data_IF_846204553377
#
_entry.id   IF_846204553377
#
_cell.length_a   1.000
_cell.length_b   1.000
_cell.length_c   1.000
_cell.angle_alpha   90.00
_cell.angle_beta   90.00
_cell.angle_gamma   90.00
#
_symmetry.space_group_name_H-M   'P 1'
#
loop_
_entity.id
_entity.type
_entity.pdbx_description
1 polymer ?
#
# COMPACT_ATOMS: atom_id res chain seq x y z
N UNK A 1 22.99 -0.97 12.87
CA UNK A 1 23.53 -0.93 11.11
C UNK A 1 22.47 -1.09 9.99
N UNK A 2 21.53 -1.93 10.42
CA UNK A 2 20.32 -2.73 9.38
C UNK A 2 19.00 -1.77 8.78
N UNK A 3 18.77 -1.42 9.92
CA UNK A 3 17.62 0.08 10.02
C UNK A 3 18.58 1.33 9.66
N UNK A 4 19.81 1.17 9.46
CA UNK A 4 20.13 2.26 9.01
C UNK A 4 20.35 2.35 7.77
N UNK A 5 21.05 1.19 6.85
CA UNK A 5 21.35 0.71 5.43
C UNK A 5 19.79 0.61 4.59
N UNK A 6 18.34 0.08 5.31
CA UNK A 6 17.28 0.15 5.04
C UNK A 6 16.65 1.45 4.98
N UNK A 7 17.01 2.36 5.81
CA UNK A 7 16.53 3.69 5.42
C UNK A 7 17.29 4.18 4.16
N UNK A 8 18.16 4.33 4.40
CA UNK A 8 18.85 4.82 3.13
C UNK A 8 18.49 4.17 1.61
N UNK A 9 18.23 3.30 1.45
CA UNK A 9 17.88 2.12 0.37
C UNK A 9 16.45 2.88 0.05
N UNK A 10 15.60 2.80 1.42
CA UNK A 10 14.05 3.33 0.99
C UNK A 10 13.87 4.69 0.87
N UNK A 11 14.73 5.54 1.60
CA UNK A 11 15.07 6.53 1.24
C UNK A 11 15.20 7.47 -0.32
N UNK A 12 16.18 6.67 -0.59
CA UNK A 12 16.79 6.90 -2.10
C UNK A 12 15.47 6.23 -3.29
N UNK A 13 14.96 5.23 -2.99
CA UNK A 13 14.24 4.77 -3.82
C UNK A 13 12.85 5.56 -3.76
N UNK A 14 12.64 6.22 -2.83
CA UNK A 14 11.33 7.07 -2.37
C UNK A 14 11.57 8.35 -3.05
N UNK A 15 13.04 8.84 -3.18
CA UNK A 15 13.26 10.41 -3.40
C UNK A 15 13.32 10.39 -5.12
N UNK A 16 13.36 9.18 -5.52
CA UNK A 16 13.70 8.91 -7.42
C UNK A 16 11.83 8.92 -7.60
N UNK A 17 11.46 8.19 -7.01
CA UNK A 17 9.62 8.46 -7.60
C UNK A 17 9.55 9.29 -6.89
N UNK A 18 9.77 10.08 -6.00
CA UNK A 18 9.59 12.06 -5.64
C UNK A 18 9.77 12.83 -7.01
N UNK A 19 10.87 12.41 -7.83
CA UNK A 19 11.63 13.46 -8.77
C UNK A 19 10.70 12.79 -10.18
N UNK A 20 10.00 11.68 -9.91
CA UNK A 20 9.28 11.10 -11.22
C UNK A 20 7.64 11.17 -11.13
N UNK A 21 7.12 11.38 -10.31
CA UNK A 21 5.87 12.46 -10.10
C UNK A 21 6.18 13.68 -9.91
N UNK A 22 7.08 14.27 -9.71
CA UNK A 22 7.44 16.11 -9.99
C UNK A 22 7.79 16.08 -11.66
N UNK A 23 7.94 15.52 -12.26
CA UNK A 23 8.24 15.56 -13.36
C UNK A 23 6.99 15.16 -14.44
N UNK A 24 6.54 14.08 -14.19
CA UNK A 24 5.19 14.13 -14.72
C UNK A 24 4.11 14.88 -14.61
N UNK A 25 3.76 15.94 -13.49
CA UNK A 25 3.21 17.08 -13.16
C UNK A 25 3.47 18.22 -13.89
N UNK A 26 4.76 18.09 -13.80
CA UNK A 26 5.43 19.68 -14.46
C UNK A 26 4.96 19.15 -15.68
N UNK A 27 5.59 18.54 -16.49
CA UNK A 27 4.95 17.65 -17.98
C UNK A 27 3.31 17.70 -18.04
N UNK A 28 3.10 17.63 -17.46
CA UNK A 28 1.39 17.68 -17.69
C UNK A 28 1.12 18.88 -17.84
N UNK A 29 1.30 19.64 -16.87
CA UNK A 29 1.33 21.37 -16.45
C UNK A 29 2.01 22.07 -17.47
N UNK A 30 2.69 21.73 -18.40
CA UNK A 30 2.86 22.93 -19.43
C UNK A 30 2.39 22.38 -20.60
N UNK A 31 2.08 20.96 -20.58
CA UNK A 31 1.34 20.51 -22.47
C UNK A 31 0.41 21.49 -22.48
N UNK A 32 -0.53 21.03 -21.06
CA UNK A 32 -2.01 21.64 -20.32
C UNK A 32 -2.13 23.11 -20.24
N UNK A 33 -1.06 24.10 -20.29
CA UNK A 33 -1.12 25.16 -20.27
C UNK A 33 -1.22 25.84 -21.79
N UNK A 34 -0.29 25.40 -22.86
CA UNK A 34 0.13 25.89 -24.45
C UNK A 34 -1.34 26.61 -24.82
N UNK A 35 -1.24 27.64 -25.30
CA UNK A 35 -2.14 28.29 -25.89
C UNK A 35 -2.68 27.77 -27.21
N UNK A 36 -2.70 27.24 -27.67
CA UNK A 36 -2.60 26.10 -28.70
C UNK A 36 -3.55 24.88 -28.79
N UNK A 37 -4.28 25.07 -27.64
CA UNK A 37 -4.93 23.40 -27.72
C UNK A 37 -6.20 23.83 -27.95
N UNK A 38 -6.36 23.09 -28.96
CA UNK A 38 -7.61 22.38 -29.54
C UNK A 38 -8.59 22.05 -28.46
N UNK A 39 -10.54 22.22 -28.60
CA UNK A 39 -10.71 21.75 -27.97
C UNK A 39 -11.21 20.39 -27.56
N UNK A 40 -10.98 19.17 -28.34
CA UNK A 40 -10.52 18.31 -27.80
C UNK A 40 -9.78 17.93 -26.79
N UNK A 41 -8.54 18.44 -27.24
CA UNK A 41 -7.20 18.34 -26.05
C UNK A 41 -7.75 19.01 -24.77
N UNK A 42 -8.31 20.24 -24.55
CA UNK A 42 -8.66 20.49 -23.35
C UNK A 42 -9.64 19.88 -22.44
N UNK A 43 -10.55 18.73 -23.10
CA UNK A 43 -11.28 17.79 -22.28
C UNK A 43 -10.15 16.58 -21.80
N UNK A 44 -9.20 16.64 -22.40
CA UNK A 44 -8.34 15.19 -22.26
C UNK A 44 -7.40 16.05 -21.19
N UNK A 45 -6.97 16.78 -20.83
CA UNK A 45 -6.34 18.05 -19.79
C UNK A 45 -7.07 17.72 -18.24
N UNK A 46 -8.54 18.13 -18.57
CA UNK A 46 -9.26 17.86 -17.75
C UNK A 46 -9.25 16.66 -17.23
N UNK A 47 -9.61 15.09 -17.64
CA UNK A 47 -9.54 13.96 -17.41
C UNK A 47 -8.17 13.48 -17.68
N UNK A 48 -7.19 13.34 -17.15
CA UNK A 48 -5.87 12.91 -17.19
C UNK A 48 -6.16 11.13 -17.11
N UNK A 49 -6.52 10.47 -18.48
CA UNK A 49 -6.60 9.28 -18.29
C UNK A 49 -4.85 8.86 -18.83
N UNK A 50 -4.44 7.22 -18.60
CA UNK A 50 -3.41 6.81 -19.15
C UNK A 50 -3.28 6.70 -20.64
N UNK A 51 -4.32 7.32 -21.85
CA UNK A 51 -4.23 7.16 -22.90
C UNK A 51 -4.36 8.69 -23.45
N UNK A 52 -4.40 9.87 -22.34
CA UNK A 52 -3.99 11.40 -22.97
C UNK A 52 -2.65 10.99 -22.50
N UNK A 53 -2.26 10.51 -21.03
CA UNK A 53 -0.61 10.93 -21.11
C UNK A 53 0.59 10.77 -22.52
N UNK A 54 0.58 9.71 -23.00
CA UNK A 54 0.92 8.96 -23.95
C UNK A 54 0.77 10.33 -25.18
N UNK A 55 -0.15 10.96 -25.24
CA UNK A 55 -0.36 12.01 -26.52
C UNK A 55 0.18 13.39 -25.99
N UNK A 56 0.10 13.46 -24.77
CA UNK A 56 0.56 14.80 -24.38
C UNK A 56 2.28 14.83 -24.67
N UNK A 57 2.64 13.50 -23.89
CA UNK A 57 4.42 12.80 -24.16
C UNK A 57 4.84 13.26 -25.31
N UNK A 58 3.99 12.57 -26.59
CA UNK A 58 4.14 12.31 -27.69
C UNK A 58 4.30 14.14 -28.51
N UNK A 59 3.36 15.33 -27.74
CA UNK A 59 3.68 16.41 -28.86
C UNK A 59 4.66 17.52 -27.96
N UNK A 60 5.29 16.90 -26.76
CA UNK A 60 6.52 17.68 -25.99
C UNK A 60 7.58 17.20 -25.91
N UNK A 61 7.79 15.92 -26.40
CA UNK A 61 8.95 15.41 -26.50
C UNK A 61 9.33 14.63 -28.05
N UNK A 62 7.89 14.48 -28.72
CA UNK A 62 8.29 14.17 -29.86
C UNK A 62 7.78 12.49 -30.15
N UNK A 63 7.46 11.89 -31.43
CA UNK A 63 6.99 10.32 -31.63
C UNK A 63 7.73 9.24 -31.09
N UNK A 64 8.97 9.55 -30.69
CA UNK A 64 10.12 8.36 -29.75
C UNK A 64 9.57 8.36 -28.57
N UNK A 65 8.76 9.66 -27.60
CA UNK A 65 8.55 9.62 -26.42
C UNK A 65 7.65 8.45 -25.94
N UNK A 66 6.35 8.67 -26.47
CA UNK A 66 5.01 7.85 -26.54
C UNK A 66 5.49 5.85 -26.36
N UNK A 67 6.52 5.78 -27.44
CA UNK A 67 7.31 4.86 -27.28
C UNK A 67 7.90 4.12 -25.93
N UNK A 68 8.61 5.69 -25.24
CA UNK A 68 9.02 4.95 -23.95
C UNK A 68 8.25 5.10 -22.92
N UNK A 69 7.13 5.86 -22.47
CA UNK A 69 5.57 6.12 -21.89
C UNK A 69 5.38 4.92 -21.53
N UNK A 70 5.42 3.71 -23.19
CA UNK A 70 4.12 2.22 -23.15
C UNK A 70 5.48 1.51 -22.38
N UNK A 71 6.72 1.62 -22.77
CA UNK A 71 7.80 0.35 -22.19
C UNK A 71 7.93 0.85 -20.70
N UNK A 72 7.58 2.19 -20.19
CA UNK A 72 8.00 2.83 -19.04
C UNK A 72 6.83 1.97 -18.36
N UNK A 73 5.25 2.41 -18.92
CA UNK A 73 4.50 1.28 -18.27
C UNK A 73 4.25 0.20 -18.07
N UNK A 74 4.75 -0.62 -18.89
CA UNK A 74 4.77 -2.18 -19.24
C UNK A 74 5.61 -2.70 -17.97
N UNK A 75 7.24 -1.49 -17.92
CA UNK A 75 8.20 -2.27 -16.94
C UNK A 75 7.17 -1.96 -15.34
N UNK A 76 6.50 -0.81 -15.42
CA UNK A 76 6.13 -0.61 -13.38
C UNK A 76 4.58 -1.62 -13.53
N UNK A 77 3.97 -2.16 -14.76
CA UNK A 77 3.06 -3.46 -14.51
C UNK A 77 3.76 -4.76 -14.08
N UNK A 78 5.10 -4.66 -14.44
CA UNK A 78 5.67 -5.91 -14.08
C UNK A 78 6.04 -5.81 -12.99
N UNK A 79 6.70 -4.50 -12.72
CA UNK A 79 7.19 -4.13 -11.07
C UNK A 79 6.24 -4.69 -9.81
N UNK A 80 4.97 -4.37 -10.18
CA UNK A 80 3.64 -3.82 -9.33
C UNK A 80 3.35 -5.39 -9.01
N UNK A 81 3.14 -6.08 -10.31
CA UNK A 81 2.87 -7.42 -10.44
C UNK A 81 3.78 -8.81 -9.18
N UNK A 82 4.96 -8.15 -9.13
CA UNK A 82 6.55 -8.87 -8.20
C UNK A 82 5.61 -8.16 -7.19
N UNK A 83 5.40 -7.18 -7.08
CA UNK A 83 5.06 -6.71 -5.44
C UNK A 83 4.21 -6.97 -5.11
N UNK A 84 3.03 -7.24 -5.53
CA UNK A 84 1.75 -7.96 -5.14
C UNK A 84 1.76 -8.93 -4.80
N UNK A 85 2.60 -9.86 -5.37
CA UNK A 85 2.26 -11.25 -4.70
C UNK A 85 3.46 -11.93 -4.13
N UNK A 86 4.65 -10.91 -3.62
CA UNK A 86 4.88 -11.04 -1.97
C UNK A 86 4.34 -10.32 -1.16
N UNK A 87 3.50 -9.38 -1.37
CA UNK A 87 2.55 -8.76 -0.28
C UNK A 87 1.52 -9.68 -0.33
N UNK A 88 0.84 -10.40 -1.12
CA UNK A 88 -0.18 -11.04 -0.88
C UNK A 88 0.79 -12.06 0.06
N UNK A 89 1.01 -12.76 -0.40
CA UNK A 89 1.96 -13.96 0.51
C UNK A 89 1.92 -13.62 2.37
N UNK A 90 2.60 -12.44 2.02
CA UNK A 90 2.86 -12.08 3.65
C UNK A 90 1.10 -12.17 4.56
N UNK A 91 0.37 -11.25 3.63
CA UNK A 91 -0.92 -11.43 4.33
C UNK A 91 -1.46 -12.97 4.09
N UNK A 92 -1.46 -13.56 3.26
CA UNK A 92 -2.47 -14.92 3.21
C UNK A 92 -1.66 -15.88 4.14
N UNK A 93 -0.32 -16.06 4.05
CA UNK A 93 0.29 -16.69 5.54
C UNK A 93 -0.26 -15.87 6.68
N UNK A 94 -0.02 -14.82 7.27
CA UNK A 94 -0.33 -13.94 8.47
C UNK A 94 -1.83 -14.20 8.75
N UNK A 95 -2.47 -13.76 7.96
CA UNK A 95 -3.88 -13.87 8.14
C UNK A 95 -4.58 -14.70 7.92
N UNK A 96 -4.59 -15.46 7.10
CA UNK A 96 -5.41 -16.18 6.88
C UNK A 96 -4.71 -18.23 7.18
N UNK A 97 -4.16 -17.97 7.17
CA UNK A 97 -2.91 -19.39 7.30
C UNK A 97 -3.32 -20.23 5.99
N UNK A 98 -3.39 -19.57 5.14
CA UNK A 98 -3.44 -20.24 3.68
C UNK A 98 -2.00 -20.36 2.98
N UNK A 99 -1.33 -21.38 3.19
CA UNK A 99 0.12 -21.95 2.27
C UNK A 99 -0.73 -22.48 0.78
N UNK A 100 -0.65 -21.48 -0.08
CA UNK A 100 -0.46 -21.78 -1.54
C UNK A 100 0.72 -21.83 -2.29
N UNK A 101 1.06 -22.59 -3.30
CA UNK A 101 1.72 -22.73 -4.29
C UNK A 101 2.08 -21.80 -4.86
N UNK A 102 3.65 -21.13 -5.17
CA UNK A 102 4.01 -19.76 -5.95
C UNK A 102 2.74 -19.37 -6.97
N UNK A 103 3.34 -20.66 -7.89
CA UNK A 103 2.63 -20.64 -9.38
C UNK A 103 1.19 -20.28 -9.49
N UNK A 104 0.68 -20.98 -8.36
CA UNK A 104 -0.83 -21.01 -8.09
C UNK A 104 -1.73 -19.91 -7.63
N UNK A 105 -0.80 -19.11 -6.60
CA UNK A 105 -1.42 -17.67 -6.22
C UNK A 105 -0.78 -16.58 -6.98
N UNK A 106 -0.31 -16.74 -8.17
CA UNK A 106 0.11 -15.97 -9.27
C UNK A 106 -0.93 -15.86 -10.17
N UNK A 107 -1.36 -17.31 -10.80
CA UNK A 107 -1.93 -17.43 -11.81
C UNK A 107 -3.68 -16.73 -11.25
N UNK A 108 -3.95 -17.16 -10.11
CA UNK A 108 -5.19 -16.40 -9.48
C UNK A 108 -5.31 -15.17 -8.65
N UNK A 109 -3.70 -14.44 -8.55
CA UNK A 109 -3.99 -13.03 -8.96
C UNK A 109 -4.39 -11.87 -10.13
N UNK A 110 -3.19 -12.77 -11.17
CA UNK A 110 -3.39 -12.28 -12.02
C UNK A 110 -4.93 -12.47 -13.47
N UNK A 111 -5.23 -13.50 -12.97
CA UNK A 111 -7.07 -13.48 -13.33
C UNK A 111 -7.85 -12.88 -12.37
N UNK A 112 -7.79 -12.75 -11.76
CA UNK A 112 -8.39 -12.06 -10.71
C UNK A 112 -8.59 -10.47 -10.82
N UNK A 113 -6.91 -10.02 -11.12
CA UNK A 113 -6.87 -8.76 -11.92
C UNK A 113 -7.17 -8.46 -13.10
N UNK A 114 -6.61 -9.72 -14.18
CA UNK A 114 -6.76 -9.12 -15.45
C UNK A 114 -8.47 -9.36 -16.05
N UNK A 115 -9.03 -10.38 -15.72
CA UNK A 115 -10.31 -10.53 -16.31
C UNK A 115 -11.14 -9.51 -16.06
N UNK A 116 -11.44 -8.94 -15.01
CA UNK A 116 -12.29 -8.00 -14.80
C UNK A 116 -12.60 -6.80 -15.58
N UNK A 117 -10.62 -6.51 -15.76
CA UNK A 117 -9.81 -5.26 -16.68
C UNK A 117 -10.04 -5.32 -18.21
N UNK A 118 -9.89 -6.67 -18.58
CA UNK A 118 -10.03 -7.07 -20.06
C UNK A 118 -11.55 -6.98 -20.39
N UNK A 119 -12.56 -8.04 -19.53
CA UNK A 119 -14.28 -7.67 -19.99
C UNK A 119 -14.30 -6.44 -19.98
N UNK A 120 -14.15 -5.39 -19.04
CA UNK A 120 -14.64 -3.76 -18.83
C UNK A 120 -14.09 -3.33 -20.17
N UNK A 121 -13.10 -3.47 -20.18
CA UNK A 121 -11.96 -2.57 -21.95
C UNK A 121 -12.90 -3.27 -23.21
N UNK A 122 -12.66 -4.62 -22.87
CA UNK A 122 -13.59 -5.26 -24.37
C UNK A 122 -14.92 -4.43 -24.42
N UNK A 123 -16.00 -4.05 -23.49
CA UNK A 123 -16.99 -3.62 -23.15
C UNK A 123 -16.86 -1.92 -23.89
N UNK A 124 -16.60 -1.54 -22.81
CA UNK A 124 -16.51 0.07 -22.81
C UNK A 124 -15.27 0.82 -23.15
N UNK A 125 -14.16 0.17 -23.91
CA UNK A 125 -13.23 0.56 -24.42
C UNK A 125 -12.74 1.33 -23.09
N UNK A 126 -11.38 2.48 -23.97
CA UNK A 126 -10.89 3.35 -23.13
C UNK A 126 -11.27 3.73 -21.51
N UNK A 127 -12.87 4.23 -21.92
CA UNK A 127 -13.43 5.03 -21.14
C UNK A 127 -13.76 4.06 -20.06
N UNK A 128 -13.89 2.96 -20.18
CA UNK A 128 -14.37 2.00 -19.45
C UNK A 128 -13.06 1.04 -18.69
N UNK A 129 -12.44 1.52 -19.04
CA UNK A 129 -10.80 1.54 -18.35
C UNK A 129 -10.43 2.46 -17.79
N UNK A 130 -10.46 3.61 -18.20
CA UNK A 130 -10.59 4.53 -17.17
C UNK A 130 -11.62 5.06 -15.91
N UNK A 131 -12.41 3.98 -16.05
CA UNK A 131 -13.44 4.03 -14.78
C UNK A 131 -13.14 3.36 -13.92
N UNK A 132 -12.65 2.09 -14.33
CA UNK A 132 -11.83 0.94 -13.41
C UNK A 132 -10.84 1.18 -12.81
N UNK A 133 -9.82 2.41 -13.39
CA UNK A 133 -8.81 2.87 -12.41
C UNK A 133 -9.16 3.61 -11.07
N UNK A 134 -10.13 4.43 -11.52
CA UNK A 134 -10.93 5.46 -10.71
C UNK A 134 -11.57 4.65 -9.14
N UNK A 135 -12.16 3.53 -10.14
CA UNK A 135 -12.94 2.13 -8.86
C UNK A 135 -11.85 1.20 -8.45
N UNK A 136 -10.50 1.50 -8.71
CA UNK A 136 -9.29 0.39 -8.24
C UNK A 136 -8.87 1.83 -6.88
N UNK A 137 -8.39 2.54 -7.33
CA UNK A 137 -8.37 4.26 -6.20
C UNK A 137 -9.03 3.82 -4.96
N UNK A 138 -10.79 3.73 -5.54
CA UNK A 138 -11.65 3.79 -4.38
C UNK A 138 -11.30 2.65 -3.31
N UNK A 139 -11.31 1.45 -3.97
CA UNK A 139 -10.85 0.00 -3.15
C UNK A 139 -9.47 0.37 -2.06
N UNK A 140 -8.98 1.08 -3.12
CA UNK A 140 -7.44 1.47 -2.20
C UNK A 140 -7.91 2.26 -1.18
N UNK A 141 -8.39 3.66 -1.03
CA UNK A 141 -8.51 4.42 -0.33
C UNK A 141 -9.59 4.16 1.17
N UNK A 142 -10.21 2.90 0.52
CA UNK A 142 -10.84 2.32 1.41
C UNK A 142 -10.18 1.18 2.50
N UNK A 143 -9.23 -0.26 2.32
CA UNK A 143 -8.38 -0.17 2.57
C UNK A 143 -7.24 0.03 2.98
N UNK A 144 -6.77 1.35 3.15
CA UNK A 144 -5.32 2.21 3.80
C UNK A 144 -5.51 2.33 4.98
N UNK A 145 -6.66 3.12 5.82
CA UNK A 145 -6.98 3.25 7.10
C UNK A 145 -6.84 2.31 8.39
N UNK A 146 -7.31 0.81 7.67
CA UNK A 146 -7.24 -0.44 8.07
C UNK A 146 -6.01 -0.92 8.17
N UNK A 147 -5.17 -0.68 6.91
CA UNK A 147 -3.37 -1.16 7.51
C UNK A 147 -2.22 0.02 8.11
N UNK A 148 -3.12 1.44 7.73
CA UNK A 148 -2.45 2.38 8.22
C UNK A 148 -2.39 2.93 9.76
N UNK A 149 -3.65 2.57 10.22
CA UNK A 149 -3.81 2.87 12.05
C UNK A 149 -3.25 1.63 12.53
N UNK A 150 -3.11 0.19 12.73
CA UNK A 150 -2.20 -0.81 13.07
C UNK A 150 -0.75 -0.97 13.07
N UNK A 151 -0.50 -0.21 11.83
CA UNK A 151 1.04 0.42 11.23
C UNK A 151 1.60 1.05 12.55
N UNK A 152 0.87 2.34 12.67
CA UNK A 152 1.05 3.61 13.26
C UNK A 152 1.43 2.77 14.73
N UNK A 153 -0.15 2.96 15.29
CA UNK A 153 -0.15 2.35 16.90
C UNK A 153 1.02 0.91 17.56
N UNK A 154 1.43 0.14 16.50
CA UNK A 154 2.44 -0.97 16.58
C UNK A 154 3.62 -0.50 16.14
N UNK A 155 4.35 0.47 15.74
CA UNK A 155 5.54 1.56 15.63
C UNK A 155 5.31 2.37 16.89
N UNK A 156 4.44 2.93 17.47
CA UNK A 156 4.37 3.69 18.65
C UNK A 156 4.75 2.93 19.85
N UNK A 157 4.36 1.72 19.53
CA UNK A 157 4.50 1.08 20.72
C UNK A 157 5.45 0.82 21.27
N UNK A 158 6.28 0.52 22.66
CA UNK A 158 7.53 0.26 23.02
C UNK A 158 7.26 -0.80 23.86
N UNK A 159 6.13 -1.36 24.24
CA UNK A 159 6.01 -3.07 24.13
C UNK A 159 5.53 -4.22 23.45
N UNK A 160 5.78 -3.22 21.79
CA UNK A 160 6.28 -4.20 20.69
C UNK A 160 7.39 -3.49 19.81
N UNK A 161 8.43 -2.55 20.10
CA UNK A 161 9.74 -2.30 19.39
C UNK A 161 10.67 -2.50 20.82
N UNK A 162 10.21 -2.97 21.63
CA UNK A 162 11.20 -2.95 22.82
C UNK A 162 12.48 -1.68 22.67
N UNK A 163 13.47 -1.68 22.61
CA UNK A 163 14.78 -0.48 22.92
C UNK A 163 14.90 -0.02 21.15
N UNK A 164 14.26 -0.54 20.58
CA UNK A 164 14.38 -0.01 18.94
C UNK A 164 12.98 1.61 19.02
N UNK A 165 12.29 1.61 19.76
CA UNK A 165 11.35 2.95 20.03
C UNK A 165 11.22 4.22 19.12
N UNK A 166 10.54 4.29 18.20
CA UNK A 166 10.82 5.47 17.54
C UNK A 166 11.19 6.78 18.81
N UNK A 167 11.80 7.55 18.28
CA UNK A 167 12.02 9.04 19.36
C UNK A 167 10.08 9.50 18.85
N UNK A 168 9.78 10.31 20.25
CA UNK A 168 8.73 10.73 20.44
C UNK A 168 8.01 11.95 19.18
N UNK A 169 8.95 12.56 18.72
CA UNK A 169 8.92 13.75 17.56
C UNK A 169 7.92 12.42 16.27
N UNK A 170 9.11 11.44 16.04
CA UNK A 170 8.77 10.63 14.87
C UNK A 170 7.43 10.09 15.03
N UNK A 171 7.06 9.78 16.63
CA UNK A 171 5.83 9.31 16.69
C UNK A 171 4.33 10.29 16.48
N UNK A 172 4.77 11.70 16.97
CA UNK A 172 3.73 12.99 17.06
C UNK A 172 3.89 13.13 15.65
N UNK A 173 4.85 12.98 14.49
CA UNK A 173 4.71 13.42 12.76
C UNK A 173 3.91 12.02 12.65
N UNK A 174 4.31 11.26 12.46
CA UNK A 174 3.55 9.98 12.01
C UNK A 174 2.49 9.74 12.19
N UNK A 175 1.76 10.31 13.65
CA UNK A 175 0.31 10.09 13.74
C UNK A 175 -0.19 11.69 12.99
N UNK A 176 0.23 12.60 12.93
CA UNK A 176 -0.18 13.91 12.50
C UNK A 176 -0.40 13.43 10.59
N UNK A 177 0.80 12.96 9.77
CA UNK A 177 0.69 12.76 8.78
C UNK A 177 -0.64 11.20 8.35
N UNK A 178 -0.83 10.71 9.49
CA UNK A 178 -1.68 9.42 9.32
C UNK A 178 -2.71 10.18 9.27
N UNK A 179 -3.14 10.83 10.43
CA UNK A 179 -4.37 11.46 10.17
C UNK A 179 -4.36 12.20 9.51
N UNK A 180 -3.74 12.73 8.58
CA UNK A 180 -4.05 13.94 7.52
C UNK A 180 -3.75 12.94 6.11
N UNK A 181 -3.55 11.74 6.04
CA UNK A 181 -3.88 10.53 4.96
C UNK A 181 -5.48 10.11 4.78
N UNK A 182 -5.46 9.54 6.60
CA UNK A 182 -6.92 8.72 6.21
C UNK A 182 -8.08 9.83 6.04
N UNK A 183 -7.89 10.77 6.88
CA UNK A 183 -8.87 12.20 6.62
C UNK A 183 -8.88 12.32 5.07
N UNK A 184 -7.78 12.50 4.17
CA UNK A 184 -7.97 12.68 3.17
C UNK A 184 -8.69 11.46 2.12
N UNK A 185 -8.43 10.55 2.29
CA UNK A 185 -8.89 8.96 1.88
C UNK A 185 -10.57 9.33 2.27
N UNK A 186 -10.89 8.56 3.42
CA UNK A 186 -12.26 9.39 3.73
C UNK A 186 -13.00 10.35 2.70
N UNK A 187 -12.73 11.44 2.73
CA UNK A 187 -13.25 12.52 2.26
C UNK A 187 -13.04 12.06 0.70
N UNK A 188 -12.02 11.66 0.15
CA UNK A 188 -11.94 11.24 -1.64
C UNK A 188 -13.12 9.95 -1.62
N UNK A 189 -13.37 8.83 -0.63
CA UNK A 189 -14.20 8.11 -0.97
C UNK A 189 -15.74 8.49 -0.95
N UNK A 190 -16.00 9.34 0.18
CA UNK A 190 -17.21 10.05 0.81
C UNK A 190 -17.60 10.81 -0.87
N UNK A 191 -16.96 11.89 -1.10
CA UNK A 191 -17.15 12.64 -2.15
C UNK A 191 -16.99 11.90 -4.23
N UNK A 192 -16.35 11.10 -3.71
CA UNK A 192 -16.15 10.00 -5.22
C UNK A 192 -17.45 9.49 -5.45
N UNK A 193 -17.69 8.58 -4.20
CA UNK A 193 -19.13 7.53 -4.36
C UNK A 193 -20.19 8.48 -4.56
N UNK A 194 -20.10 9.59 -3.72
CA UNK A 194 -21.74 11.05 -3.78
C UNK A 194 -21.79 11.20 -4.87
N UNK A 195 -20.20 11.76 -5.78
CA UNK A 195 -20.11 12.08 -7.39
C UNK A 195 -21.22 11.06 -8.37
N UNK A 196 -20.34 9.63 -7.72
CA UNK A 196 -21.28 8.54 -8.64
C UNK A 196 -22.57 7.89 -8.79
N UNK A 197 -23.08 8.54 -7.36
CA UNK A 197 -24.36 8.34 -7.38
C UNK A 197 -25.69 9.69 -8.03
N UNK A 198 -25.00 10.77 -7.91
CA UNK A 198 -25.74 12.35 -8.44
C UNK A 198 -25.44 11.92 -10.23
N UNK A 199 -24.56 11.63 -10.50
CA UNK A 199 -24.42 11.72 -11.85
C UNK A 199 -24.33 10.19 -12.57
N UNK A 200 -25.16 9.50 -12.08
CA UNK A 200 -25.54 8.09 -12.03
C UNK A 200 -26.92 8.08 -13.24
N UNK A 201 -26.99 7.09 -14.73
CA UNK A 201 -27.74 7.08 -15.36
C UNK A 201 -28.73 6.14 -14.94
N UNK A 202 -28.80 6.08 -14.28
CA UNK A 202 -29.59 5.04 -13.34
C UNK A 202 -31.24 5.54 -12.99
N UNK A 203 -32.35 4.95 -13.12
CA UNK A 203 -33.54 5.05 -12.83
C UNK A 203 -33.56 5.89 -10.90
N UNK A 204 -34.30 6.96 -11.07
CA UNK A 204 -34.48 7.91 -9.64
C UNK A 204 -34.57 6.72 -8.27
N UNK A 205 -35.43 5.84 -8.84
CA UNK A 205 -35.49 4.83 -7.90
C UNK A 205 -34.62 4.15 -7.63
N UNK A 206 -33.80 3.27 -8.27
CA UNK A 206 -32.86 2.78 -8.34
C UNK A 206 -31.24 3.39 -7.13
N UNK A 207 -31.21 4.84 -7.88
CA UNK A 207 -30.15 5.70 -6.80
C UNK A 207 -30.54 5.46 -5.29
N UNK A 208 -31.93 6.07 -5.29
CA UNK A 208 -32.38 6.02 -4.06
C UNK A 208 -32.59 4.85 -2.99
N UNK A 209 -32.44 3.36 -3.75
CA UNK A 209 -32.12 2.29 -2.94
C UNK A 209 -30.64 1.84 -2.81
N UNK A 210 -30.01 1.89 -3.64
CA UNK A 210 -28.49 2.30 -3.35
C UNK A 210 -28.34 3.20 -2.53
N UNK A 211 -28.43 4.51 -2.65
CA UNK A 211 -27.98 5.51 -1.78
C UNK A 211 -28.53 4.85 -0.21
N UNK A 212 -29.72 4.44 -0.06
CA UNK A 212 -30.22 3.82 1.17
C UNK A 212 -29.45 2.75 2.31
N UNK A 213 -28.65 2.37 1.00
CA UNK A 213 -27.79 0.95 1.80
C UNK A 213 -26.28 1.54 1.67
N UNK A 214 -25.70 1.97 0.65
CA UNK A 214 -24.57 2.67 0.94
C UNK A 214 -24.13 3.80 2.14
N UNK A 215 -25.07 4.50 2.20
CA UNK A 215 -24.76 5.92 3.21
C UNK A 215 -24.95 4.81 4.98
N UNK A 216 -25.47 4.05 5.01
CA UNK A 216 -25.12 3.43 6.52
C UNK A 216 -24.06 2.62 6.48
N UNK A 217 -23.54 1.75 5.24
CA UNK A 217 -22.39 1.28 4.96
C UNK A 217 -20.82 2.67 5.00
N UNK A 218 -20.95 3.23 4.41
CA UNK A 218 -20.12 4.28 4.44
C UNK A 218 -19.64 4.83 6.40
N UNK A 219 -21.41 5.88 7.11
CA UNK A 219 -21.33 5.75 8.37
C UNK A 219 -20.76 4.53 9.24
N UNK A 220 -20.79 3.21 8.82
CA UNK A 220 -20.15 2.59 9.71
C UNK A 220 -18.92 2.39 9.71
N UNK A 221 -18.40 2.32 8.38
CA UNK A 221 -17.23 2.07 7.51
C UNK A 221 -16.30 3.44 8.94
N UNK A 222 -16.74 4.50 8.44
CA UNK A 222 -16.22 6.19 9.14
C UNK A 222 -16.22 5.70 10.76
N UNK A 223 -17.42 4.58 11.19
CA UNK A 223 -17.22 4.58 12.95
C UNK A 223 -16.31 3.82 13.18
N UNK A 224 -15.80 2.56 12.14
CA UNK A 224 -14.84 1.77 12.39
C UNK A 224 -13.61 2.63 11.74
N UNK A 225 -12.99 3.45 11.25
CA UNK A 225 -12.30 3.89 11.22
C UNK A 225 -11.58 5.04 12.21
N UNK A 226 -12.67 5.54 13.06
CA UNK A 226 -12.75 5.90 14.23
C UNK A 226 -12.11 5.49 15.60
N UNK A 227 -13.30 4.37 15.46
CA UNK A 227 -13.11 3.18 16.53
C UNK A 227 -11.72 2.76 16.48
N UNK A 228 -11.00 2.08 15.61
CA UNK A 228 -9.65 1.42 15.43
C UNK A 228 -8.78 3.01 15.46
N UNK A 229 -9.15 4.09 15.35
CA UNK A 229 -7.91 5.01 15.70
C UNK A 229 -8.11 5.35 17.24
N UNK A 230 -9.19 5.25 17.93
CA UNK A 230 -9.44 5.39 19.53
C UNK A 230 -9.12 4.19 20.48
N UNK A 231 -9.12 2.94 19.90
CA UNK A 231 -9.56 1.43 20.29
C UNK A 231 -7.82 1.75 20.81
N UNK A 232 -7.97 1.55 22.51
CA UNK A 232 -6.25 1.24 22.98
C UNK A 232 -5.92 -0.03 22.95
N UNK A 233 -4.25 0.04 22.52
CA UNK A 233 -4.10 -1.26 22.75
C UNK A 233 -3.18 -1.92 23.22
N UNK A 234 -4.07 -3.17 23.97
CA UNK A 234 -3.72 -3.83 25.39
C UNK A 234 -3.09 -5.26 25.08
N UNK A 235 -1.83 -5.40 24.01
CA UNK A 235 -1.37 -6.62 23.85
C UNK A 235 0.27 -5.86 23.84
N UNK A 236 0.28 -6.89 25.44
CA UNK A 236 1.73 -6.45 25.33
C UNK A 236 3.08 -7.84 24.82
N UNK A 237 3.35 -7.68 23.83
CA UNK A 237 4.32 -8.80 22.80
C UNK A 237 5.51 -8.65 23.47
N UNK A 238 6.55 -7.37 24.05
CA UNK A 238 7.92 -7.64 25.18
C UNK A 238 7.54 -7.97 26.01
N UNK A 239 7.96 -9.10 26.30
CA UNK A 239 8.08 -9.49 27.69
C UNK A 239 9.97 -9.03 28.17
N UNK A 240 10.29 -8.05 29.15
CA UNK A 240 10.59 -8.21 29.32
C UNK A 240 11.70 -9.07 30.51
N UNK A 241 13.06 -9.21 30.03
CA UNK A 241 13.54 -10.48 31.11
C UNK A 241 14.13 -9.54 32.07
N UNK A 242 13.25 -9.88 33.07
CA UNK A 242 13.95 -9.89 34.54
C UNK A 242 15.59 -10.28 35.04
N UNK A 243 16.39 -8.82 34.81
CA UNK A 243 17.28 -9.11 35.30
C UNK A 243 17.59 -10.00 36.97
N UNK A 244 18.10 -11.18 36.52
CA UNK A 244 17.98 -11.99 37.54
C UNK A 244 19.51 -12.44 37.85
N UNK A 245 20.53 -11.74 39.06
CA UNK A 245 21.48 -11.82 38.73
C UNK A 245 22.75 -12.77 38.62
N UNK A 246 21.76 -13.93 39.01
CA UNK A 246 22.22 -15.35 38.88
C UNK A 246 22.21 -15.41 37.15
N UNK A 247 21.48 -15.38 36.88
CA UNK A 247 21.72 -15.40 34.87
C UNK A 247 23.29 -14.73 33.97
N UNK A 248 23.22 -13.46 34.41
CA UNK A 248 24.55 -12.77 34.25
C UNK A 248 25.90 -13.18 34.45
N UNK A 249 26.11 -13.93 35.74
CA UNK A 249 27.05 -14.59 36.71
C UNK A 249 27.53 -15.49 35.60
N UNK A 250 26.36 -16.69 35.18
CA UNK A 250 26.88 -17.86 34.50
C UNK A 250 27.07 -17.12 32.38
N UNK A 251 26.93 -16.04 32.24
CA UNK A 251 27.11 -15.67 31.16
C UNK A 251 28.82 -14.87 31.14
N UNK A 252 28.61 -14.37 32.13
CA UNK A 252 30.27 -13.59 32.38
C UNK A 252 30.88 -14.52 32.35
N UNK A 253 31.27 -15.85 33.40
CA UNK A 253 32.03 -16.77 33.66
C UNK A 253 31.48 -17.92 32.57
N UNK A 254 32.79 -17.99 31.76
CA UNK A 254 32.28 -19.17 30.43
C UNK A 254 32.49 -20.20 30.87
N UNK A 255 31.54 -20.74 31.38
CA UNK A 255 32.15 -22.14 31.53
C UNK A 255 31.91 -23.20 30.24
N UNK A 256 33.25 -23.71 29.76
CA UNK A 256 32.77 -24.33 28.39
C UNK A 256 32.82 -25.62 30.03
N UNK A 257 31.85 -26.66 29.42
CA UNK A 257 32.06 -28.15 30.23
C UNK A 257 31.44 -28.76 28.75
N UNK A 258 32.15 -29.52 28.10
CA UNK A 258 32.04 -30.66 27.26
C UNK A 258 30.70 -30.80 26.39
N UNK A 259 31.18 -30.10 25.26
CA UNK A 259 29.88 -30.72 23.86
C UNK A 259 28.75 -29.81 23.52
N UNK A 260 28.58 -29.06 22.35
CA UNK A 260 27.88 -28.25 21.71
C UNK A 260 27.88 -26.70 21.67
N UNK A 261 27.98 -25.98 20.91
CA UNK A 261 27.89 -24.81 20.52
C UNK A 261 26.72 -24.38 20.49
N UNK A 262 25.71 -23.95 21.29
CA UNK A 262 24.48 -23.33 21.31
C UNK A 262 25.28 -21.84 21.33
N UNK A 263 25.05 -21.25 20.37
CA UNK A 263 25.03 -19.90 19.60
C UNK A 263 23.41 -19.37 19.97
N UNK A 264 23.57 -19.27 21.56
CA UNK A 264 21.68 -18.49 21.44
C UNK A 264 21.41 -17.29 20.83
N UNK A 265 21.01 -16.95 20.01
CA UNK A 265 20.48 -15.93 19.72
C UNK A 265 19.38 -15.20 20.38
N UNK A 266 19.21 -13.91 20.11
CA UNK A 266 18.41 -12.88 20.87
C UNK A 266 16.53 -13.95 21.48
N UNK A 267 16.51 -13.38 22.49
CA UNK A 267 15.47 -13.70 23.23
C UNK A 267 13.78 -13.75 22.81
N UNK A 268 13.61 -13.79 21.13
CA UNK A 268 12.19 -14.07 20.65
C UNK A 268 11.29 -15.05 20.80
N UNK A 269 10.19 -15.41 20.77
CA UNK A 269 9.39 -16.76 21.98
C UNK A 269 9.18 -17.28 20.25
N UNK A 270 10.33 -18.31 20.24
CA UNK A 270 9.78 -19.01 18.95
C UNK A 270 8.49 -20.32 18.67
N UNK A 271 7.76 -20.07 19.85
CA UNK A 271 6.62 -20.41 19.62
C UNK A 271 5.87 -19.50 18.27
N UNK A 272 5.87 -18.46 18.17
CA UNK A 272 5.54 -17.33 17.27
C UNK A 272 6.46 -17.22 15.96
N UNK A 273 7.65 -17.78 16.38
CA UNK A 273 8.44 -17.72 15.10
C UNK A 273 7.68 -19.02 13.53
N UNK A 274 7.69 -19.96 14.28
CA UNK A 274 7.78 -21.13 13.90
C UNK A 274 6.49 -20.92 12.99
N UNK A 275 5.43 -19.89 13.00
CA UNK A 275 4.43 -19.58 12.32
C UNK A 275 4.81 -18.69 11.05
N UNK A 276 6.09 -18.54 10.93
CA UNK A 276 6.44 -17.92 9.77
C UNK A 276 7.51 -18.32 9.10
N UNK A 277 6.89 -19.08 8.43
CA UNK A 277 8.33 -19.99 7.78
C UNK A 277 9.05 -19.04 6.72
N UNK A 278 9.88 -18.94 6.87
CA UNK A 278 10.62 -17.42 5.91
C UNK A 278 10.81 -18.44 4.62
N UNK A 279 10.86 -17.51 3.58
CA UNK A 279 11.44 -18.51 1.63
C UNK A 279 12.62 -18.88 2.06
N UNK A 280 12.97 -20.30 2.05
CA UNK A 280 14.13 -20.95 2.10
C UNK A 280 14.83 -20.33 0.59
N UNK A 281 16.20 -19.98 1.24
CA UNK A 281 16.44 -19.03 0.05
C UNK A 281 17.54 -20.13 -1.29
N UNK A 282 17.47 -19.38 -2.42
CA UNK A 282 18.18 -20.59 -2.85
C UNK A 282 19.49 -21.42 -2.37
N UNK A 283 19.35 -22.62 -2.10
CA UNK A 283 21.04 -23.49 -2.10
C UNK A 283 21.95 -23.10 -3.63
N UNK A 284 22.69 -22.78 -2.84
CA UNK A 284 23.93 -22.76 -3.82
C UNK A 284 24.97 -23.80 -3.00
#
# INVERSE_FOLDING_TARGET
DACRYFLIESGFALFVAFLINIAMISVTGTVCKADDLSGENVDRCNDLTLNSASFLLKNVLGRSSSIIYAIALLASGQSSAITGTYAGQFIMQGFLDLKMKKWLRNLVTRIVAIAPSLVVSIIGGSSGAGRLIIIASMILSFELPFALIPLLKFSSSSTKMGPHKNSMIIIVISWILGLGIIGINVYYLITAFVGWLIHSTLPKVANVFIGMIVFPLMALYVVSVIYLTFRKDTVKTFVEVKDDPAMQTHVEKGFVNNGQVELSYAPYREDLAAEIALPEGPRL
#
